data_IF_356779813108
#
_entry.id   IF_356779813108
#
_cell.length_a   1.000
_cell.length_b   1.000
_cell.length_c   1.000
_cell.angle_alpha   90.00
_cell.angle_beta   90.00
_cell.angle_gamma   90.00
#
_symmetry.space_group_name_H-M   'P 1'
#
loop_
_entity.id
_entity.type
_entity.pdbx_description
1 polymer ?
#
# COMPACT_ATOMS: atom_id res chain seq x y z
N UNK A 1 2.57 -17.36 5.43
CA UNK A 1 2.08 -16.61 6.41
C UNK A 1 1.63 -14.99 6.27
N UNK A 2 0.33 -14.70 6.87
CA UNK A 2 -0.26 -13.39 6.66
C UNK A 2 0.67 -11.98 7.58
N UNK A 3 1.86 -11.64 7.00
CA UNK A 3 2.02 -10.78 7.74
C UNK A 3 1.09 -9.34 7.35
N UNK A 4 0.74 -8.50 8.70
CA UNK A 4 0.61 -7.49 8.53
C UNK A 4 1.23 -6.32 8.77
N UNK A 5 1.81 -5.74 7.78
CA UNK A 5 1.88 -4.17 7.78
C UNK A 5 1.41 -2.57 8.42
N UNK A 6 1.39 -1.84 9.25
CA UNK A 6 1.34 -0.81 9.87
C UNK A 6 1.42 0.35 8.76
N UNK A 7 0.78 1.52 8.25
CA UNK A 7 0.59 2.08 7.32
C UNK A 7 1.34 3.05 7.25
N UNK A 8 2.64 2.96 8.69
CA UNK A 8 4.20 3.37 8.66
C UNK A 8 5.33 2.68 8.07
N UNK A 9 5.08 1.56 8.40
CA UNK A 9 5.92 0.50 7.32
C UNK A 9 5.91 0.36 6.06
N UNK A 10 4.34 0.62 5.64
CA UNK A 10 4.25 0.21 3.95
C UNK A 10 4.60 1.86 3.36
N UNK A 11 4.73 3.28 4.27
CA UNK A 11 5.51 4.48 3.53
C UNK A 11 6.53 4.40 3.91
N UNK A 12 7.34 3.89 4.63
CA UNK A 12 8.46 3.72 4.58
C UNK A 12 8.85 2.38 3.18
N UNK A 13 8.25 1.21 3.30
CA UNK A 13 8.35 0.30 2.17
C UNK A 13 8.00 0.88 0.80
N UNK A 14 7.18 1.91 0.72
CA UNK A 14 6.91 2.33 -0.74
C UNK A 14 7.82 3.66 -1.37
N UNK A 15 7.90 3.89 0.16
CA UNK A 15 9.39 5.50 -0.29
C UNK A 15 7.89 6.66 -0.65
N UNK A 16 6.86 6.32 0.52
CA UNK A 16 5.59 7.49 0.10
C UNK A 16 5.19 8.18 1.57
N UNK A 17 4.52 8.58 1.93
CA UNK A 17 4.21 9.60 3.37
C UNK A 17 3.08 8.95 3.49
N UNK A 18 2.80 8.98 4.99
CA UNK A 18 1.84 7.98 5.65
C UNK A 18 0.06 9.03 4.99
N UNK A 19 0.14 10.28 4.63
CA UNK A 19 -0.72 11.12 4.53
C UNK A 19 -1.06 10.63 2.94
N UNK A 20 -0.40 10.57 1.91
CA UNK A 20 -0.09 9.87 1.25
C UNK A 20 -0.81 8.83 0.74
N UNK A 21 -0.52 7.97 1.60
CA UNK A 21 -1.17 6.34 1.48
C UNK A 21 -3.20 6.60 1.95
N UNK A 22 -3.17 7.58 2.97
CA UNK A 22 -4.44 8.41 3.19
C UNK A 22 -5.06 8.55 2.59
N UNK A 23 -4.68 9.79 1.56
CA UNK A 23 -5.53 9.91 0.18
C UNK A 23 -5.56 9.04 -0.76
N UNK A 24 -4.99 7.90 -1.09
CA UNK A 24 -4.91 6.71 -1.86
C UNK A 24 -6.36 5.99 -1.64
N UNK A 25 -6.36 5.90 -0.11
CA UNK A 25 -7.44 5.38 0.46
C UNK A 25 -8.84 5.61 0.30
N UNK A 26 -8.82 7.29 0.58
CA UNK A 26 -10.39 8.23 0.61
C UNK A 26 -10.39 8.20 -0.99
N UNK A 27 -9.50 8.77 -1.77
CA UNK A 27 -9.73 8.74 -3.34
C UNK A 27 -10.02 7.55 -3.80
N UNK A 28 -10.00 6.39 -3.26
CA UNK A 28 -9.19 4.95 -4.80
C UNK A 28 -8.46 5.36 -5.53
N UNK A 29 -7.71 6.19 -5.43
CA UNK A 29 -6.66 6.49 -7.02
C UNK A 29 -5.98 5.35 -7.10
N UNK A 30 -6.01 4.35 -6.35
CA UNK A 30 -4.97 3.23 -6.62
C UNK A 30 -5.27 2.07 -5.99
N UNK A 31 -5.49 0.70 -6.85
CA UNK A 31 -5.76 -0.46 -6.01
C UNK A 31 -4.85 -1.25 -5.63
N UNK A 32 -4.76 -0.26 -4.25
CA UNK A 32 -3.92 -0.99 -2.77
C UNK A 32 -4.80 -1.19 -2.02
N UNK A 33 -4.82 -2.49 -1.97
CA UNK A 33 -5.84 -3.13 -0.44
C UNK A 33 -5.49 -3.10 0.65
N UNK A 34 -6.24 -2.65 1.54
CA UNK A 34 -5.96 -2.23 2.54
C UNK A 34 -7.06 -3.24 3.97
N UNK A 35 -6.91 -3.29 4.98
CA UNK A 35 -7.41 -3.88 5.95
C UNK A 35 -7.66 -3.07 7.00
N UNK A 36 -9.49 -3.00 7.06
CA UNK A 36 -9.82 -2.04 8.49
C UNK A 36 -9.42 -3.28 9.68
N UNK A 37 -8.72 -2.43 10.26
CA UNK A 37 -9.17 -3.16 12.00
C UNK A 37 -9.54 -2.17 13.35
N UNK A 38 -10.53 -2.19 13.29
CA UNK A 38 -11.17 -1.16 14.31
C UNK A 38 -11.10 0.42 13.54
N UNK A 39 -9.95 0.80 14.53
CA UNK A 39 -9.46 2.03 14.12
C UNK A 39 -8.00 2.36 13.39
N UNK A 40 -7.85 0.78 13.52
CA UNK A 40 -6.09 0.96 12.60
C UNK A 40 -6.61 0.65 11.50
N UNK A 41 -5.83 1.42 10.78
CA UNK A 41 -5.62 0.49 9.21
C UNK A 41 -4.18 -0.24 8.78
N UNK A 42 -4.33 -1.47 8.26
CA UNK A 42 -3.42 -2.34 8.06
C UNK A 42 -2.70 -2.88 6.36
N UNK A 43 -2.10 -3.35 6.19
CA UNK A 43 -1.66 -3.77 4.76
C UNK A 43 -1.48 -5.12 4.76
N UNK A 44 -1.65 -5.65 4.29
CA UNK A 44 -0.86 -7.12 4.30
C UNK A 44 0.42 -7.00 3.41
N UNK A 45 1.58 -7.56 3.54
CA UNK A 45 2.73 -7.47 3.29
C UNK A 45 2.56 -8.02 1.45
N UNK A 46 1.76 -9.54 1.32
CA UNK A 46 1.42 -9.31 -0.14
C UNK A 46 0.45 -8.92 -0.94
N UNK A 47 -0.22 -8.15 0.18
CA UNK A 47 -0.67 -6.83 -1.18
C UNK A 47 0.22 -5.76 -1.96
N UNK A 48 1.07 -5.66 -1.26
CA UNK A 48 1.49 -4.38 -1.37
C UNK A 48 2.68 -4.64 -2.05
N UNK A 49 3.52 -6.13 -2.16
CA UNK A 49 4.31 -6.66 -3.01
C UNK A 49 3.52 -6.60 -4.58
N UNK A 50 2.81 -6.99 -4.35
CA UNK A 50 2.01 -7.21 -5.27
C UNK A 50 1.55 -6.09 -6.37
N UNK A 51 1.10 -4.47 -5.47
CA UNK A 51 1.03 -3.42 -5.68
C UNK A 51 2.36 -2.87 -6.60
N UNK A 52 3.67 -3.42 -6.33
CA UNK A 52 5.04 -3.01 -6.94
C UNK A 52 4.89 -3.32 -8.06
N UNK A 53 4.62 -4.68 -7.86
CA UNK A 53 4.94 -5.93 -8.93
C UNK A 53 4.42 -5.50 -10.15
N UNK A 54 2.96 -4.99 -9.45
CA UNK A 54 1.71 -4.44 -11.11
C UNK A 54 2.46 -3.14 -11.60
N UNK A 55 3.44 -2.64 -11.62
CA UNK A 55 3.95 -0.88 -11.89
C UNK A 55 5.43 -1.68 -12.19
N UNK A 56 5.84 -2.84 -12.32
CA UNK A 56 7.41 -2.15 -12.93
C UNK A 56 6.77 -2.18 -14.38
N UNK A 57 7.70 -1.27 -14.88
CA UNK A 57 7.42 -0.96 -16.20
C UNK A 57 8.72 -1.07 -17.18
N UNK A 58 9.06 -1.84 -17.85
CA UNK A 58 10.22 -2.40 -18.71
C UNK A 58 10.78 -1.10 -19.19
N UNK A 59 9.93 -0.71 -19.86
CA UNK A 59 10.18 0.66 -21.19
C UNK A 59 9.19 1.49 -20.87
N UNK A 60 9.41 3.10 -20.24
CA UNK A 60 8.73 3.76 -20.57
C UNK A 60 8.68 4.30 -21.64
N UNK A 61 7.46 4.30 -22.83
CA UNK A 61 7.15 5.11 -23.75
C UNK A 61 7.83 6.57 -23.36
#
# INVERSE_FOLDING_TARGET
MNTLLTPSQVSDFLGVTIGTLSVWRCTGRYPLSFIKVGRRVMYRESDVENFINGRVYEHTL
#
